data_IF_035428482903
#
_entry.id   IF_035428482903
#
_cell.length_a   1.000
_cell.length_b   1.000
_cell.length_c   1.000
_cell.angle_alpha   90.00
_cell.angle_beta   90.00
_cell.angle_gamma   90.00
#
_symmetry.space_group_name_H-M   'P 1'
#
loop_
_entity.id
_entity.type
_entity.pdbx_description
1 polymer ?
#
# COMPACT_ATOMS: atom_id res chain seq x y z
N UNK A 1 -36.71 29.21 43.36
CA UNK A 1 -35.96 29.56 42.19
C UNK A 1 -35.14 28.11 41.00
N UNK A 2 -35.69 27.70 40.11
CA UNK A 2 -34.50 26.77 40.20
C UNK A 2 -33.62 27.15 38.68
N UNK A 3 -32.46 26.97 38.70
CA UNK A 3 -31.61 27.34 38.20
C UNK A 3 -31.81 26.86 36.73
N UNK A 4 -32.38 27.68 35.21
CA UNK A 4 -32.28 27.07 34.51
C UNK A 4 -31.02 26.50 33.56
N UNK A 5 -30.93 25.16 33.65
CA UNK A 5 -30.59 24.77 32.36
C UNK A 5 -29.51 25.37 31.79
N UNK A 6 -27.92 25.46 32.44
CA UNK A 6 -26.66 25.98 31.89
C UNK A 6 -26.39 24.75 30.95
N UNK A 7 -26.53 23.15 31.72
CA UNK A 7 -26.01 22.63 31.04
C UNK A 7 -26.38 22.29 29.30
N UNK A 8 -28.00 21.49 29.42
CA UNK A 8 -28.84 21.95 27.79
C UNK A 8 -28.55 22.68 27.00
N UNK A 9 -28.31 23.96 27.48
CA UNK A 9 -27.81 24.85 26.68
C UNK A 9 -26.29 24.87 26.29
N UNK A 10 -25.27 23.78 26.98
CA UNK A 10 -24.04 23.83 26.76
C UNK A 10 -24.28 22.79 25.25
N UNK A 11 -24.80 21.74 25.49
CA UNK A 11 -24.88 20.44 24.88
C UNK A 11 -25.95 20.75 23.95
N UNK A 12 -26.90 21.90 23.53
CA UNK A 12 -27.69 22.11 22.13
C UNK A 12 -26.23 23.03 21.39
N UNK A 13 -25.84 23.72 21.71
CA UNK A 13 -24.81 24.43 21.32
C UNK A 13 -23.66 23.50 20.92
N UNK A 14 -22.85 22.37 21.54
CA UNK A 14 -22.38 21.53 21.05
C UNK A 14 -22.63 20.35 19.52
N UNK A 15 -23.84 20.28 19.76
CA UNK A 15 -24.74 19.80 18.68
C UNK A 15 -25.10 20.85 17.36
N UNK A 16 -25.54 21.73 17.32
CA UNK A 16 -25.70 22.74 16.44
C UNK A 16 -24.07 22.60 15.78
N UNK A 17 -23.23 23.28 16.28
CA UNK A 17 -21.38 23.23 15.88
C UNK A 17 -21.21 21.97 15.04
N UNK A 18 -21.55 20.36 15.48
CA UNK A 18 -21.22 19.41 15.42
C UNK A 18 -21.84 19.13 13.84
N UNK A 19 -23.14 19.61 13.98
CA UNK A 19 -24.18 18.84 12.62
C UNK A 19 -23.66 20.19 11.92
N UNK A 20 -23.54 21.72 12.29
CA UNK A 20 -23.05 22.56 10.77
C UNK A 20 -21.37 22.42 10.71
N UNK A 21 -20.61 21.66 11.30
CA UNK A 21 -19.75 21.09 10.72
C UNK A 21 -19.88 19.72 10.06
N UNK A 22 -20.88 18.81 10.59
CA UNK A 22 -20.54 17.72 9.50
C UNK A 22 -21.97 17.92 8.07
N UNK A 23 -22.42 19.16 8.73
CA UNK A 23 -23.40 19.49 6.76
C UNK A 23 -22.11 20.56 5.69
N UNK A 24 -21.33 21.46 6.76
CA UNK A 24 -20.18 21.71 5.46
C UNK A 24 -19.25 20.26 4.89
N UNK A 25 -19.27 19.46 5.63
CA UNK A 25 -18.33 18.78 5.04
C UNK A 25 -18.93 17.92 4.09
N UNK A 26 -20.07 17.61 4.01
CA UNK A 26 -21.02 16.64 3.23
C UNK A 26 -21.04 17.87 2.53
N UNK A 27 -21.06 19.11 1.96
CA UNK A 27 -21.58 20.02 0.95
C UNK A 27 -19.90 20.03 0.27
N UNK A 28 -18.71 19.97 0.85
CA UNK A 28 -17.18 20.23 0.55
C UNK A 28 -17.29 18.35 -0.46
N UNK A 29 -17.76 17.63 0.28
CA UNK A 29 -17.67 16.00 -0.37
C UNK A 29 -18.73 16.17 -1.87
N UNK A 30 -19.50 16.71 -1.62
CA UNK A 30 -20.81 16.87 -2.71
C UNK A 30 -20.07 17.90 -3.81
N UNK A 31 -19.46 18.60 -3.24
CA UNK A 31 -18.70 19.89 -4.42
C UNK A 31 -17.72 19.18 -5.16
N UNK A 32 -16.90 18.14 -4.09
CA UNK A 32 -15.68 17.60 -5.05
C UNK A 32 -15.80 16.48 -5.64
N UNK A 33 -17.41 15.77 -5.12
CA UNK A 33 -17.90 14.78 -6.34
C UNK A 33 -18.74 15.54 -7.68
N UNK A 34 -19.37 16.83 -7.38
CA UNK A 34 -19.57 17.45 -8.76
C UNK A 34 -18.41 17.92 -9.30
N UNK A 35 -17.71 18.60 -8.85
CA UNK A 35 -16.64 18.55 -9.75
C UNK A 35 -16.06 17.55 -10.18
N UNK A 36 -15.93 17.24 -11.41
CA UNK A 36 -15.05 16.27 -11.87
C UNK A 36 -14.07 16.59 -12.17
N UNK A 37 -12.92 16.32 -10.69
CA UNK A 37 -11.59 16.42 -10.58
C UNK A 37 -11.00 15.49 -11.28
N UNK A 38 -11.28 15.35 -12.76
CA UNK A 38 -10.08 14.61 -13.43
C UNK A 38 -8.69 15.04 -12.88
N UNK A 39 -8.24 14.93 -11.92
CA UNK A 39 -6.93 15.25 -11.94
C UNK A 39 -6.31 14.28 -12.98
N UNK A 40 -5.26 14.77 -13.81
CA UNK A 40 -4.60 13.88 -14.16
C UNK A 40 -3.07 13.66 -13.27
N UNK A 41 -2.44 12.51 -13.38
CA UNK A 41 -1.56 11.85 -12.46
C UNK A 41 -2.44 11.45 -11.08
N UNK A 42 -2.97 10.57 -10.77
CA UNK A 42 -3.43 9.57 -9.96
C UNK A 42 -2.09 8.61 -10.01
N UNK A 43 -1.25 8.48 -9.10
CA UNK A 43 -0.60 6.95 -9.34
C UNK A 43 -1.34 6.09 -9.75
N UNK A 44 -1.94 5.89 -10.48
CA UNK A 44 -2.37 4.23 -10.85
C UNK A 44 -1.33 3.15 -10.59
N UNK A 45 -1.62 2.20 -10.48
CA UNK A 45 -0.61 0.86 -9.81
C UNK A 45 -0.01 0.23 -10.78
N UNK A 46 -0.34 0.00 -12.31
CA UNK A 46 0.22 0.18 -13.12
C UNK A 46 1.31 1.19 -13.35
N UNK A 47 1.66 2.49 -13.07
CA UNK A 47 2.60 3.21 -13.78
C UNK A 47 2.96 2.65 -12.29
N UNK A 48 3.14 2.45 -10.97
CA UNK A 48 3.81 2.52 -10.06
C UNK A 48 5.02 1.20 -10.47
N UNK A 49 4.07 0.16 -10.67
CA UNK A 49 5.02 -1.07 -10.98
C UNK A 49 6.27 -0.55 -12.34
N UNK A 50 5.54 -0.51 -13.02
CA UNK A 50 6.74 0.09 -14.34
C UNK A 50 7.73 1.03 -13.93
N UNK A 51 7.57 1.96 -13.43
CA UNK A 51 8.34 2.97 -12.85
C UNK A 51 9.03 2.25 -12.22
N UNK A 52 8.89 1.56 -11.05
CA UNK A 52 9.70 0.72 -10.33
C UNK A 52 10.49 -0.31 -11.27
N UNK A 53 10.28 -1.14 -12.14
CA UNK A 53 10.69 -2.16 -12.87
C UNK A 53 11.38 -0.98 -13.79
N UNK A 54 11.17 0.34 -14.81
CA UNK A 54 12.28 0.95 -15.00
C UNK A 54 13.04 1.36 -14.66
N UNK A 55 12.86 1.61 -13.04
CA UNK A 55 14.48 2.05 -12.29
C UNK A 55 15.34 1.12 -12.05
N UNK A 56 14.84 0.02 -11.55
CA UNK A 56 15.44 -1.55 -11.46
C UNK A 56 16.18 -1.74 -12.41
N UNK A 57 15.51 -1.86 -13.82
CA UNK A 57 16.31 -2.10 -14.96
C UNK A 57 17.33 -1.24 -15.34
N UNK A 58 16.97 -0.15 -15.48
CA UNK A 58 18.46 0.88 -15.29
C UNK A 58 19.11 0.63 -14.95
N UNK A 59 19.29 0.42 -13.71
CA UNK A 59 20.37 0.59 -12.69
C UNK A 59 21.05 -1.15 -12.87
N UNK A 60 20.42 -2.20 -13.29
CA UNK A 60 21.03 -3.40 -13.56
C UNK A 60 21.35 -3.32 -14.93
N UNK A 61 21.72 -2.22 -15.80
CA UNK A 61 22.66 -2.47 -17.53
C UNK A 61 23.64 -2.14 -16.98
N UNK A 62 24.68 -3.12 -17.68
CA UNK A 62 26.19 -3.12 -17.23
C UNK A 62 26.77 -1.71 -17.05
N UNK A 63 26.15 -1.13 -18.08
CA UNK A 63 27.41 0.79 -17.93
C UNK A 63 27.07 1.62 -17.07
N UNK A 64 25.32 1.71 -16.42
CA UNK A 64 25.25 2.30 -15.19
C UNK A 64 25.40 1.88 -14.44
N UNK A 65 25.61 0.79 -13.72
CA UNK A 65 26.14 -0.12 -12.60
C UNK A 65 27.43 -0.01 -12.77
N UNK A 66 28.40 -0.08 -13.70
CA UNK A 66 29.54 0.16 -13.96
C UNK A 66 30.12 1.63 -13.32
N UNK A 67 29.33 2.09 -13.57
CA UNK A 67 29.50 4.10 -13.38
C UNK A 67 29.08 4.57 -11.90
N UNK A 68 28.22 3.61 -11.57
CA UNK A 68 27.56 3.77 -9.92
C UNK A 68 28.71 3.19 -9.43
N UNK A 69 29.89 2.15 -9.30
CA UNK A 69 30.36 1.42 -9.13
C UNK A 69 31.88 2.50 -9.03
N UNK A 70 32.03 2.96 -10.08
CA UNK A 70 32.98 4.03 -10.18
C UNK A 70 33.12 5.54 -9.21
N UNK A 71 31.73 5.41 -9.49
CA UNK A 71 31.91 7.62 -9.35
C UNK A 71 30.88 7.31 -8.22
N UNK A 72 31.18 7.97 -6.58
CA UNK A 72 30.13 7.86 -5.63
C UNK A 72 29.30 8.72 -5.87
N UNK A 73 29.34 9.62 -6.39
CA UNK A 73 27.77 10.61 -6.91
C UNK A 73 26.93 9.86 -7.75
N UNK A 74 27.54 8.96 -8.57
CA UNK A 74 26.12 8.23 -9.23
C UNK A 74 25.94 6.75 -8.57
N UNK A 75 27.14 6.49 -7.66
CA UNK A 75 26.21 5.28 -6.74
C UNK A 75 24.96 6.05 -5.67
N UNK A 76 25.03 7.67 -5.13
CA UNK A 76 24.27 8.12 -4.58
C UNK A 76 22.92 7.81 -4.90
N UNK A 77 23.22 9.11 -6.45
CA UNK A 77 21.59 8.50 -7.23
C UNK A 77 20.79 7.54 -7.70
N UNK A 78 22.06 6.35 -8.03
CA UNK A 78 21.29 5.25 -7.78
C UNK A 78 20.45 4.83 -6.67
N UNK A 79 21.11 4.73 -5.63
CA UNK A 79 20.07 4.45 -4.23
C UNK A 79 18.91 5.48 -3.80
N UNK A 80 19.22 6.21 -4.48
CA UNK A 80 17.97 7.69 -4.54
C UNK A 80 17.29 7.20 -4.77
N UNK A 81 17.14 6.85 -6.03
CA UNK A 81 16.02 6.44 -7.34
C UNK A 81 15.42 5.25 -6.79
N UNK A 82 16.57 4.11 -6.63
CA UNK A 82 15.63 3.02 -5.69
C UNK A 82 15.29 3.35 -5.02
N UNK A 83 15.37 4.13 -3.61
CA UNK A 83 14.93 4.56 -2.40
C UNK A 83 13.26 4.82 -3.08
N UNK A 84 13.52 6.04 -4.00
CA UNK A 84 11.82 7.16 -4.44
C UNK A 84 11.37 5.71 -5.01
N UNK A 85 11.55 5.14 -6.02
CA UNK A 85 10.89 3.98 -6.75
C UNK A 85 10.47 2.97 -5.60
N UNK A 86 11.00 2.53 -4.79
CA UNK A 86 10.46 1.83 -3.65
C UNK A 86 8.73 2.37 -2.63
N UNK A 87 9.02 3.86 -2.74
CA UNK A 87 8.14 4.69 -2.19
C UNK A 87 6.98 4.19 -2.83
N UNK A 88 7.29 5.35 -4.90
CA UNK A 88 6.16 4.52 -5.60
C UNK A 88 5.71 3.25 -5.71
N UNK A 89 6.41 2.50 -5.59
CA UNK A 89 5.92 0.94 -5.75
C UNK A 89 5.10 0.46 -4.71
N UNK A 90 5.04 0.90 -3.56
CA UNK A 90 4.46 0.13 -2.00
C UNK A 90 3.46 1.20 -1.72
N UNK A 91 3.14 2.31 -2.74
CA UNK A 91 2.06 3.31 -2.65
C UNK A 91 0.86 2.71 -2.46
N UNK A 92 0.53 1.89 -3.86
CA UNK A 92 -1.13 1.65 -3.46
C UNK A 92 -0.87 0.34 -2.43
N UNK A 93 -0.54 -0.07 -1.69
CA UNK A 93 -0.70 -1.12 -0.90
C UNK A 93 -0.86 -0.78 0.62
N UNK A 94 0.13 0.18 0.76
CA UNK A 94 0.21 0.92 1.82
C UNK A 94 -0.46 2.28 2.34
N UNK A 95 -0.98 2.82 1.12
CA UNK A 95 -1.55 4.12 1.37
C UNK A 95 -2.43 4.07 2.51
N UNK A 96 -2.27 5.42 3.26
CA UNK A 96 -3.30 6.06 4.27
C UNK A 96 -3.84 7.75 3.80
N UNK A 97 -3.80 7.83 2.45
CA UNK A 97 -4.23 9.15 2.26
C UNK A 97 -5.84 8.39 1.43
N UNK A 98 -6.48 9.75 2.27
CA UNK A 98 -8.19 9.68 2.17
C UNK A 98 -8.02 10.19 0.70
N UNK A 99 -6.79 10.92 -0.51
CA UNK A 99 -6.87 11.53 -1.59
C UNK A 99 -6.56 9.97 -2.70
N UNK A 100 -5.90 9.34 -2.53
CA UNK A 100 -5.06 7.96 -3.13
C UNK A 100 -5.14 7.36 -2.29
N UNK A 101 -6.31 6.57 -2.07
CA UNK A 101 -6.60 5.38 -1.16
C UNK A 101 -5.60 4.15 -1.72
N UNK A 102 -5.47 3.39 -0.42
CA UNK A 102 -5.13 1.97 -0.88
C UNK A 102 -5.97 0.95 -1.77
N UNK A 103 -5.33 0.05 -2.54
CA UNK A 103 -5.93 -0.64 -3.16
C UNK A 103 -7.02 -1.73 -2.15
N UNK A 104 -8.38 -2.30 -2.86
CA UNK A 104 -9.12 -2.91 -2.31
C UNK A 104 -8.02 -4.90 -2.03
N UNK A 105 -8.43 -5.10 -1.33
CA UNK A 105 -7.48 -7.10 -0.83
C UNK A 105 -7.25 -7.45 -2.51
N UNK A 106 -8.44 -7.46 -3.35
CA UNK A 106 -8.14 -7.99 -4.60
C UNK A 106 -7.11 -7.95 -5.28
N UNK A 107 -7.48 -6.65 -6.10
CA UNK A 107 -6.86 -5.79 -6.63
C UNK A 107 -5.01 -5.44 -6.15
N UNK A 108 -4.60 -5.81 -4.67
CA UNK A 108 -3.40 -6.02 -4.14
C UNK A 108 -2.93 -7.05 -4.25
N UNK A 109 -3.74 -7.90 -4.43
CA UNK A 109 -2.85 -9.36 -4.48
C UNK A 109 -2.40 -9.38 -5.89
N UNK A 110 -3.27 -9.20 -7.17
CA UNK A 110 -3.06 -9.03 -8.17
C UNK A 110 -1.66 -8.03 -8.47
N UNK A 111 -1.54 -6.81 -8.38
CA UNK A 111 -0.86 -5.75 -8.16
C UNK A 111 0.67 -6.57 -8.11
N UNK A 112 0.83 -7.21 -6.90
CA UNK A 112 2.20 -8.12 -6.35
C UNK A 112 2.33 -9.12 -7.39
N UNK A 113 1.28 -10.03 -7.53
CA UNK A 113 1.63 -11.26 -8.53
C UNK A 113 2.15 -10.78 -9.77
N UNK A 114 1.28 -9.57 -10.32
CA UNK A 114 1.98 -9.03 -11.73
C UNK A 114 2.95 -8.32 -11.61
N UNK A 115 4.01 -7.44 -10.21
CA UNK A 115 4.70 -6.97 -10.14
C UNK A 115 5.67 -8.28 -10.27
N UNK A 116 5.34 -9.25 -9.75
CA UNK A 116 6.84 -10.20 -9.68
C UNK A 116 6.66 -10.89 -10.93
N UNK A 117 6.12 -11.14 -11.94
CA UNK A 117 5.89 -11.48 -13.10
C UNK A 117 6.24 -10.50 -14.43
N UNK A 118 6.08 -9.42 -14.07
CA UNK A 118 6.95 -8.45 -14.62
C UNK A 118 8.22 -8.40 -14.38
N UNK A 119 8.64 -8.55 -13.12
CA UNK A 119 9.97 -7.97 -12.92
C UNK A 119 10.92 -9.37 -13.43
N UNK A 120 10.85 -10.43 -13.11
CA UNK A 120 10.88 -11.74 -13.80
C UNK A 120 11.88 -11.65 -14.77
N UNK A 121 11.51 -11.38 -15.93
CA UNK A 121 12.73 -11.52 -17.09
C UNK A 121 13.32 -10.56 -17.09
N UNK A 122 13.98 -9.22 -16.12
CA UNK A 122 14.31 -8.56 -15.59
C UNK A 122 16.27 -9.52 -15.15
N UNK A 123 15.44 -10.47 -13.70
CA UNK A 123 16.16 -11.01 -13.14
C UNK A 123 16.52 -12.36 -13.82
N UNK A 124 16.30 -13.35 -15.03
CA UNK A 124 16.16 -13.95 -15.27
C UNK A 124 17.33 -13.09 -16.86
N UNK A 125 17.41 -12.33 -16.99
CA UNK A 125 18.47 -12.38 -17.75
C UNK A 125 19.52 -11.89 -17.13
N UNK A 126 19.55 -11.39 -15.96
CA UNK A 126 20.80 -11.28 -15.29
C UNK A 126 21.39 -12.90 -14.72
N UNK A 127 20.50 -13.69 -14.12
CA UNK A 127 20.55 -14.85 -13.59
C UNK A 127 21.23 -15.84 -15.00
N UNK A 128 21.02 -15.99 -15.81
CA UNK A 128 20.83 -16.83 -16.93
C UNK A 128 21.91 -16.19 -18.04
N UNK A 129 22.59 -15.08 -17.39
CA UNK A 129 23.53 -14.81 -18.94
C UNK A 129 25.06 -15.67 -18.70
N UNK A 130 25.15 -16.25 -19.77
CA UNK A 130 26.46 -17.00 -20.07
C UNK A 130 28.29 -15.53 -20.39
N UNK A 131 27.51 -14.71 -20.23
CA UNK A 131 28.31 -13.33 -20.18
C UNK A 131 28.42 -12.79 -18.76
N UNK A 132 29.96 -12.82 -18.52
CA UNK A 132 30.21 -12.13 -16.89
C UNK A 132 29.50 -10.28 -17.64
N UNK A 133 28.39 -9.70 -16.65
CA UNK A 133 27.70 -8.95 -17.28
C UNK A 133 28.43 -7.17 -17.14
N UNK A 134 29.29 -8.11 -15.65
CA UNK A 134 29.94 -7.00 -14.53
C UNK A 134 31.22 -6.73 -14.68
N UNK A 135 32.12 -6.52 -15.27
CA UNK A 135 33.37 -6.21 -14.74
C UNK A 135 34.18 -6.34 -14.14
N UNK A 136 33.49 -5.30 -12.85
CA UNK A 136 34.44 -5.07 -11.63
C UNK A 136 34.67 -6.55 -11.11
N UNK A 137 33.32 -7.51 -11.31
CA UNK A 137 33.28 -8.67 -10.52
C UNK A 137 34.16 -9.93 -11.10
N UNK A 138 34.23 -9.45 -12.86
CA UNK A 138 35.14 -10.53 -13.56
C UNK A 138 37.21 -10.85 -12.90
N UNK A 139 37.63 -9.17 -12.69
CA UNK A 139 38.50 -8.78 -11.78
C UNK A 139 38.86 -9.16 -10.04
N UNK A 140 37.61 -8.98 -9.77
CA UNK A 140 37.57 -9.14 -7.83
C UNK A 140 38.39 -10.26 -7.85
N UNK A 141 39.12 -10.17 -6.39
CA UNK A 141 39.57 -11.41 -5.67
C UNK A 141 38.37 -12.35 -5.50
N UNK A 142 38.55 -13.70 -5.41
CA UNK A 142 37.91 -14.31 -5.07
C UNK A 142 37.77 -14.99 -4.11
N UNK A 143 36.47 -14.98 -2.97
CA UNK A 143 36.42 -15.34 -2.25
C UNK A 143 36.20 -16.43 -1.77
N UNK A 144 36.06 -17.90 -3.06
CA UNK A 144 35.86 -19.44 -2.68
C UNK A 144 37.02 -19.77 -4.21
N UNK A 145 37.49 -20.59 -3.98
CA UNK A 145 38.80 -20.85 -5.33
C UNK A 145 38.33 -21.50 -6.32
N UNK A 146 37.27 -22.45 -6.04
CA UNK A 146 36.27 -22.98 -7.27
C UNK A 146 35.15 -22.00 -7.75
N UNK A 147 34.48 -20.99 -7.48
CA UNK A 147 33.92 -19.73 -7.96
C UNK A 147 33.86 -19.03 -9.04
N UNK A 148 33.42 -19.26 -10.05
CA UNK A 148 33.54 -18.39 -11.11
C UNK A 148 32.87 -17.24 -11.32
N UNK A 149 33.39 -16.15 -11.95
CA UNK A 149 32.72 -15.08 -12.08
C UNK A 149 31.03 -14.90 -12.35
N UNK A 150 30.63 -16.31 -13.17
CA UNK A 150 29.54 -16.44 -13.88
C UNK A 150 28.84 -17.23 -12.61
N UNK A 151 29.10 -18.17 -11.90
CA UNK A 151 28.54 -18.14 -10.22
C UNK A 151 28.07 -17.03 -9.64
N UNK A 152 29.29 -16.48 -9.30
CA UNK A 152 28.88 -15.16 -8.45
C UNK A 152 27.79 -14.59 -8.67
N UNK A 153 28.02 -14.44 -10.22
CA UNK A 153 26.54 -13.88 -10.82
C UNK A 153 25.29 -13.92 -10.73
N UNK A 154 25.60 -15.67 -10.86
CA UNK A 154 24.10 -16.68 -11.08
C UNK A 154 23.69 -16.59 -9.11
N UNK A 155 24.50 -16.62 -8.21
CA UNK A 155 23.93 -16.77 -7.03
C UNK A 155 23.16 -14.96 -6.67
N UNK A 156 23.92 -13.68 -7.17
CA UNK A 156 23.66 -12.81 -6.71
C UNK A 156 22.28 -12.59 -7.43
N UNK A 157 21.70 -12.84 -8.73
CA UNK A 157 20.75 -12.87 -9.66
C UNK A 157 19.70 -13.11 -9.13
N UNK A 158 19.84 -14.57 -8.27
CA UNK A 158 19.30 -15.69 -7.70
C UNK A 158 18.65 -15.06 -6.59
N UNK A 159 19.64 -14.60 -5.64
CA UNK A 159 19.44 -14.20 -3.89
C UNK A 159 18.66 -12.87 -4.07
N UNK A 160 19.12 -12.20 -5.40
CA UNK A 160 18.03 -10.49 -5.25
C UNK A 160 16.58 -11.07 -5.43
N UNK A 161 16.43 -12.26 -6.49
CA UNK A 161 14.59 -12.68 -6.84
C UNK A 161 14.37 -13.01 -6.06
N UNK A 162 14.87 -13.50 -5.01
CA UNK A 162 14.66 -14.93 -3.96
C UNK A 162 14.26 -13.49 -2.92
N UNK A 163 15.04 -12.80 -2.56
CA UNK A 163 14.34 -11.67 -1.19
C UNK A 163 13.23 -10.99 -1.80
N UNK A 164 13.09 -10.87 -3.12
CA UNK A 164 11.63 -9.95 -3.65
C UNK A 164 10.69 -11.17 -3.40
N UNK A 165 10.53 -11.69 -4.23
CA UNK A 165 9.52 -12.81 -4.14
C UNK A 165 9.69 -13.12 -2.55
N UNK A 166 10.34 -13.41 -1.53
CA UNK A 166 9.71 -14.10 0.02
C UNK A 166 8.66 -12.47 0.22
N UNK A 167 9.56 -11.14 0.21
CA UNK A 167 9.03 -9.98 0.63
C UNK A 167 7.77 -9.88 0.13
N UNK A 168 7.20 -10.52 -1.08
CA UNK A 168 5.97 -10.05 -2.00
C UNK A 168 4.76 -11.48 -1.28
N UNK A 169 5.94 -12.27 -1.51
CA UNK A 169 4.91 -13.92 -1.17
C UNK A 169 4.69 -13.62 0.70
N UNK A 170 5.01 -13.09 1.38
CA UNK A 170 4.60 -12.91 3.02
C UNK A 170 3.76 -11.20 2.90
N UNK A 171 3.95 -10.13 1.97
CA UNK A 171 3.15 -9.17 1.90
C UNK A 171 1.45 -9.67 1.37
N UNK A 172 1.18 -10.54 0.42
CA UNK A 172 0.16 -11.06 -0.40
C UNK A 172 -0.47 -12.05 1.04
N UNK A 173 0.23 -12.89 1.59
CA UNK A 173 -0.25 -13.57 2.42
C UNK A 173 -0.59 -12.86 3.31
N UNK A 174 -0.14 -11.92 4.13
CA UNK A 174 -0.89 -11.07 5.19
C UNK A 174 -2.28 -10.30 4.39
N UNK A 175 -2.45 -9.83 3.27
CA UNK A 175 -3.32 -9.65 2.69
C UNK A 175 -4.73 -10.42 2.59
N UNK A 176 -3.95 -11.43 1.75
CA UNK A 176 -5.05 -12.63 1.92
C UNK A 176 -5.95 -12.88 3.09
N UNK A 177 -4.85 -13.27 4.32
CA UNK A 177 -5.43 -13.48 5.45
C UNK A 177 -6.70 -12.33 5.79
N UNK A 178 -5.91 -11.38 6.12
CA UNK A 178 -6.87 -10.60 6.53
C UNK A 178 -8.06 -9.85 5.73
N UNK A 179 -8.18 -9.81 4.52
CA UNK A 179 -9.16 -10.23 3.71
C UNK A 179 -10.03 -11.54 3.81
N UNK A 180 -9.93 -12.75 4.27
CA UNK A 180 -10.61 -13.92 4.67
C UNK A 180 -10.98 -13.38 5.92
N UNK A 181 -10.67 -13.28 6.77
CA UNK A 181 -11.14 -12.90 7.94
C UNK A 181 -12.40 -11.73 8.19
N UNK A 182 -12.13 -10.77 7.37
CA UNK A 182 -13.35 -9.67 6.95
C UNK A 182 -14.47 -10.35 6.45
N UNK A 183 -14.48 -11.36 6.07
CA UNK A 183 -15.39 -12.05 5.18
C UNK A 183 -16.15 -12.82 6.19
N UNK A 184 -15.01 -13.49 7.07
CA UNK A 184 -16.18 -14.30 8.49
C UNK A 184 -17.17 -13.65 9.61
N UNK A 185 -16.42 -12.51 9.40
CA UNK A 185 -17.09 -10.86 10.28
C UNK A 185 -18.91 -11.38 9.83
N UNK A 186 -19.44 -12.20 10.21
CA UNK A 186 -20.79 -12.09 10.31
C UNK A 186 -21.42 -10.42 10.49
N UNK A 187 -22.18 -9.38 9.47
CA UNK A 187 -22.66 -8.33 10.00
C UNK A 187 -23.41 -8.31 11.25
N UNK A 188 -23.12 -7.84 12.33
CA UNK A 188 -23.65 -7.60 13.45
C UNK A 188 -25.23 -7.40 13.07
N UNK A 189 -26.69 -8.44 13.51
CA UNK A 189 -27.59 -8.35 13.04
C UNK A 189 -28.28 -7.51 13.67
N UNK A 190 -28.50 -6.24 12.72
CA UNK A 190 -29.17 -4.87 13.26
C UNK A 190 -29.70 -4.98 14.57
N UNK A 191 -29.53 -4.79 15.76
CA UNK A 191 -30.59 -5.24 16.71
C UNK A 191 -31.88 -4.21 15.85
N UNK A 192 -32.91 -5.02 15.43
CA UNK A 192 -34.38 -4.71 15.30
C UNK A 192 -34.85 -4.73 17.22
N UNK A 193 -34.23 -3.52 17.82
CA UNK A 193 -35.54 -3.00 18.80
C UNK A 193 -36.60 -3.49 17.50
N UNK A 194 -37.26 -4.31 17.91
CA UNK A 194 -38.64 -4.41 17.80
C UNK A 194 -39.46 -4.09 18.20
N UNK A 195 -40.75 -3.07 17.22
CA UNK A 195 -41.34 -2.12 17.74
C UNK A 195 -42.24 -2.24 19.03
N UNK A 196 -42.33 -3.96 19.38
CA UNK A 196 -42.51 -4.84 20.50
C UNK A 196 -41.49 -4.12 21.58
N UNK A 197 -40.31 -4.26 21.29
CA UNK A 197 -39.10 -3.98 22.78
C UNK A 197 -39.64 -2.73 23.46
N UNK A 198 -39.84 -2.01 22.52
CA UNK A 198 -40.15 -0.46 22.79
C UNK A 198 -41.78 -0.37 23.47
N UNK A 199 -42.77 -0.80 22.88
CA UNK A 199 -43.97 -0.37 23.08
C UNK A 199 -43.94 -1.34 24.82
N UNK A 200 -43.45 -2.64 25.02
CA UNK A 200 -43.29 -3.45 26.00
C UNK A 200 -42.31 -2.83 27.21
N UNK A 201 -41.22 -1.75 26.92
CA UNK A 201 -40.70 -0.77 27.94
C UNK A 201 -41.48 -0.12 28.23
N UNK A 202 -42.91 0.63 27.76
CA UNK A 202 -43.58 1.56 27.85
C UNK A 202 -44.81 1.32 28.69
N UNK A 203 -45.26 0.21 28.18
CA UNK A 203 -46.40 -0.76 29.12
C UNK A 203 -45.54 -0.83 30.14
N UNK A 204 -44.86 -1.22 30.50
CA UNK A 204 -44.14 -1.35 31.97
C UNK A 204 -43.38 -0.38 32.75
N UNK A 205 -43.74 0.82 32.29
CA UNK A 205 -43.37 2.35 32.76
C UNK A 205 -44.59 2.85 33.55
N UNK A 206 -45.96 2.45 32.71
CA UNK A 206 -47.25 2.47 33.06
C UNK A 206 -47.87 1.19 34.28
N UNK A 207 -46.91 0.58 33.82
CA UNK A 207 -47.57 -0.13 35.61
C UNK A 207 -47.24 -0.30 36.55
N UNK A 208 -45.84 1.10 36.87
CA UNK A 208 -45.19 1.07 38.19
C UNK A 208 -45.71 2.49 38.22
N UNK A 209 -46.21 3.29 37.74
CA UNK A 209 -46.97 4.19 37.80
C UNK A 209 -48.34 4.88 38.56
N UNK A 210 -48.56 3.23 38.83
CA UNK A 210 -49.84 3.30 39.52
C UNK A 210 -49.71 2.47 40.91
#
# INVERSE_FOLDING_TARGET
MQPLDADAVALHREEVIRLAIDRERRGIEQRAAAQGTTLPDKMDPVSAAITYGVVIGTWHSPELYELALRQKLWHVVEHVTFFGAALVYWWPLLSASRVVPQLRPGPQMLYLLGSTIVMTPIFAFITFSHDVLYATYEFAPRLFPKFSPTDDQLLAGTGMQLVGVIVSMTTLGIIFFQWFRAGERKPAEPRHHSRGDAVAAESRKQETRK
#
